data_IF_351642756748
#
_entry.id   IF_351642756748
#
_cell.length_a   1.000
_cell.length_b   1.000
_cell.length_c   1.000
_cell.angle_alpha   90.00
_cell.angle_beta   90.00
_cell.angle_gamma   90.00
#
_symmetry.space_group_name_H-M   'P 1'
#
loop_
_entity.id
_entity.type
_entity.pdbx_description
1 polymer ?
#
# COMPACT_ATOMS: atom_id res chain seq x y z
N UNK A 1 6.45 18.62 6.26
CA UNK A 1 5.02 17.92 6.70
C UNK A 1 3.72 17.27 5.87
N UNK A 2 4.37 16.04 5.22
CA UNK A 2 3.64 15.52 3.76
C UNK A 2 2.27 15.27 4.72
N UNK A 3 0.92 15.59 4.57
CA UNK A 3 -0.53 15.43 4.41
C UNK A 3 -0.69 14.01 3.62
N UNK A 4 -1.19 12.99 4.04
CA UNK A 4 -1.34 11.99 4.22
C UNK A 4 -2.36 11.88 2.42
N UNK A 5 -1.91 11.34 1.28
CA UNK A 5 -2.81 11.20 0.17
C UNK A 5 -3.08 9.81 0.96
N UNK A 6 -4.83 9.78 0.59
CA UNK A 6 -5.42 8.40 1.01
C UNK A 6 -5.38 7.74 -0.20
N UNK A 7 -4.29 7.58 -0.97
CA UNK A 7 -3.78 6.55 -1.64
C UNK A 7 -4.30 5.33 -1.20
N UNK A 8 -4.74 4.29 -2.00
CA UNK A 8 -5.53 3.15 -1.91
C UNK A 8 -4.02 2.07 -1.84
N UNK A 9 -4.05 0.64 -1.58
CA UNK A 9 -2.54 -0.29 -1.91
C UNK A 9 -2.72 -0.12 -3.53
N UNK A 10 -3.27 0.18 -3.90
CA UNK A 10 -3.11 0.23 -5.61
C UNK A 10 -2.25 1.53 -6.01
N UNK A 11 -2.79 2.80 -5.68
CA UNK A 11 -1.99 3.93 -5.84
C UNK A 11 -0.34 3.69 -5.10
N UNK A 12 -0.02 2.83 -4.29
CA UNK A 12 1.42 2.40 -3.72
C UNK A 12 1.98 1.87 -4.91
N UNK A 13 1.47 0.67 -5.18
CA UNK A 13 1.73 -0.27 -6.70
C UNK A 13 1.96 0.68 -8.26
N UNK A 14 1.10 1.42 -8.17
CA UNK A 14 1.10 2.16 -9.59
C UNK A 14 2.65 3.32 -9.31
N UNK A 15 2.95 4.01 -7.65
CA UNK A 15 3.94 4.91 -8.01
C UNK A 15 5.34 3.93 -8.15
N UNK A 16 5.09 2.76 -7.19
CA UNK A 16 6.11 1.58 -7.70
C UNK A 16 6.76 1.27 -9.45
N UNK A 17 5.77 1.21 -9.80
CA UNK A 17 5.78 0.87 -10.90
C UNK A 17 6.59 2.21 -11.78
N UNK A 18 5.69 3.41 -12.10
CA UNK A 18 6.33 4.39 -12.15
C UNK A 18 8.22 4.58 -11.75
N UNK A 19 7.92 4.78 -10.80
CA UNK A 19 9.55 4.86 -9.85
C UNK A 19 10.34 3.65 -11.21
N UNK A 20 10.41 2.40 -10.98
CA UNK A 20 10.77 1.42 -11.76
C UNK A 20 10.52 1.89 -13.24
N UNK A 21 9.77 2.19 -14.25
CA UNK A 21 9.95 2.61 -15.17
C UNK A 21 11.26 3.92 -15.71
N UNK A 22 11.10 4.65 -14.77
CA UNK A 22 12.05 6.22 -14.96
C UNK A 22 13.37 5.39 -14.52
N UNK A 23 13.39 4.58 -13.59
CA UNK A 23 14.94 4.23 -13.27
C UNK A 23 15.82 3.11 -14.42
N UNK A 24 14.35 2.79 -15.39
CA UNK A 24 15.07 1.66 -16.41
C UNK A 24 15.35 2.66 -17.63
N UNK A 25 14.53 3.86 -18.02
CA UNK A 25 14.72 4.56 -19.07
C UNK A 25 15.27 6.22 -18.24
N UNK A 26 17.12 5.79 -17.27
CA UNK A 26 17.22 7.33 -16.93
C UNK A 26 18.02 8.21 -17.78
N UNK A 27 18.24 7.61 -19.25
CA UNK A 27 18.58 8.30 -20.17
C UNK A 27 17.58 9.56 -20.38
N UNK A 28 16.14 9.38 -20.72
CA UNK A 28 15.26 10.27 -20.63
C UNK A 28 14.69 11.16 -19.94
N UNK A 29 15.32 10.43 -18.56
CA UNK A 29 14.63 11.67 -17.55
C UNK A 29 15.46 13.26 -16.99
N UNK A 30 14.67 13.24 -16.87
CA UNK A 30 15.10 15.33 -16.49
C UNK A 30 16.44 15.11 -15.49
N UNK A 31 17.47 16.15 -15.98
CA UNK A 31 18.87 15.95 -14.74
C UNK A 31 19.03 16.06 -13.31
N UNK A 32 17.72 16.80 -12.95
CA UNK A 32 17.22 16.37 -11.63
C UNK A 32 17.48 15.40 -11.05
N UNK A 33 16.15 14.41 -11.74
CA UNK A 33 16.00 12.97 -11.45
C UNK A 33 17.49 12.07 -11.40
N UNK A 34 18.28 12.47 -12.50
CA UNK A 34 19.71 12.08 -12.67
C UNK A 34 20.72 12.17 -11.45
N UNK A 35 20.64 13.39 -11.15
CA UNK A 35 21.36 13.53 -9.85
C UNK A 35 20.67 12.93 -8.21
N UNK A 36 19.60 12.36 -7.98
CA UNK A 36 19.06 11.54 -7.33
C UNK A 36 18.76 10.50 -7.31
N UNK A 37 19.65 9.56 -8.94
CA UNK A 37 19.41 8.25 -8.89
C UNK A 37 19.45 7.21 -7.50
N UNK A 38 20.57 7.45 -6.75
CA UNK A 38 20.92 6.84 -5.57
C UNK A 38 19.49 6.73 -5.02
N UNK A 39 18.83 8.16 -4.78
CA UNK A 39 17.82 8.23 -3.24
C UNK A 39 16.15 7.19 -4.02
N UNK A 40 16.54 7.44 -5.14
CA UNK A 40 15.15 6.71 -6.24
C UNK A 40 15.26 5.51 -6.31
N UNK A 41 16.49 4.67 -6.28
CA UNK A 41 16.86 3.06 -6.30
C UNK A 41 16.80 2.69 -4.76
N UNK A 42 17.26 3.47 -3.76
CA UNK A 42 17.09 2.83 -2.11
C UNK A 42 15.27 2.91 -1.77
N UNK A 43 14.49 4.43 -2.95
CA UNK A 43 13.07 4.15 -2.08
C UNK A 43 12.48 3.40 -3.15
N UNK A 44 13.06 2.62 -4.18
CA UNK A 44 12.24 1.83 -4.80
C UNK A 44 11.92 0.78 -4.31
N UNK A 45 13.50 -0.03 -3.69
CA UNK A 45 13.70 -0.99 -2.84
C UNK A 45 12.99 -0.89 -1.62
N UNK A 46 12.56 0.25 -0.77
CA UNK A 46 12.12 0.55 0.48
C UNK A 46 10.43 -0.41 0.20
N UNK A 47 10.06 0.51 -1.03
CA UNK A 47 8.42 0.10 -1.58
C UNK A 47 8.33 -1.31 -2.17
N UNK A 48 9.30 -1.73 -2.89
CA UNK A 48 9.25 -3.23 -3.00
C UNK A 48 9.35 -4.40 -1.72
N UNK A 49 10.01 -4.08 -0.85
CA UNK A 49 10.06 -4.47 0.51
C UNK A 49 8.93 -4.22 1.34
N UNK A 50 8.06 -3.37 1.32
CA UNK A 50 6.64 -2.66 2.13
C UNK A 50 5.69 -3.87 1.28
N UNK A 51 5.79 -4.07 -0.27
CA UNK A 51 4.89 -4.58 -0.86
C UNK A 51 5.09 -5.95 -0.56
N UNK A 52 6.15 -5.98 -0.17
CA UNK A 52 6.68 -7.87 -0.09
C UNK A 52 6.08 -8.52 1.02
N UNK A 53 6.26 -7.29 2.21
CA UNK A 53 5.78 -7.51 3.31
C UNK A 53 3.92 -7.53 3.49
N UNK A 54 3.45 -6.71 2.42
CA UNK A 54 2.04 -6.62 2.58
C UNK A 54 1.71 -8.39 1.53
N UNK A 55 2.02 -8.15 0.99
CA UNK A 55 1.85 -9.41 0.46
C UNK A 55 1.74 -10.68 1.07
N UNK A 56 2.42 -10.65 2.19
CA UNK A 56 2.99 -12.09 2.97
C UNK A 56 2.40 -11.99 4.24
N UNK A 57 2.15 -10.35 4.79
CA UNK A 57 0.59 -10.42 6.00
C UNK A 57 -0.70 -11.18 4.88
N UNK A 58 -1.19 -10.94 3.80
CA UNK A 58 -2.21 -11.18 2.85
C UNK A 58 -2.33 -13.40 2.76
N UNK A 59 -0.97 -13.64 2.15
CA UNK A 59 -0.88 -15.25 1.58
C UNK A 59 -0.85 -16.08 2.79
N UNK A 60 -0.36 -15.50 4.17
CA UNK A 60 -0.02 -16.34 5.50
C UNK A 60 -0.94 -16.19 6.43
N UNK A 61 -1.95 -15.12 5.82
CA UNK A 61 -3.00 -14.86 7.45
C UNK A 61 -4.40 -15.61 6.53
N UNK A 62 -5.56 -16.01 7.20
CA UNK A 62 -7.03 -16.61 6.45
C UNK A 62 -7.95 -14.94 6.79
N UNK A 63 -8.96 -15.07 6.48
CA UNK A 63 -9.66 -13.93 6.25
C UNK A 63 -10.11 -13.65 7.50
N UNK A 64 -10.36 -14.81 8.36
CA UNK A 64 -11.42 -15.10 10.34
C UNK A 64 -9.89 -14.10 10.59
N UNK A 65 -8.56 -14.43 10.11
CA UNK A 65 -7.65 -13.30 11.29
C UNK A 65 -7.73 -12.09 10.77
N UNK A 66 -7.82 -11.37 9.86
CA UNK A 66 -8.33 -10.34 9.37
C UNK A 66 -9.90 -9.79 9.87
N UNK A 67 -10.81 -10.25 10.06
CA UNK A 67 -12.09 -10.51 10.45
C UNK A 67 -11.69 -9.65 12.01
N UNK A 68 -11.11 -11.17 12.75
CA UNK A 68 -10.98 -10.90 14.25
C UNK A 68 -9.91 -9.37 14.93
N UNK A 69 -8.78 -8.78 13.80
CA UNK A 69 -8.05 -7.69 14.06
C UNK A 69 -9.61 -6.59 13.71
N UNK A 70 -10.28 -6.47 13.18
CA UNK A 70 -10.72 -5.51 12.88
C UNK A 70 -11.77 -5.65 14.05
N UNK A 71 -11.93 -6.49 14.80
CA UNK A 71 -13.11 -6.62 15.54
C UNK A 71 -12.74 -5.96 17.04
N UNK A 72 -11.33 -6.83 16.84
CA UNK A 72 -10.38 -6.13 18.26
C UNK A 72 -10.21 -4.60 18.12
N UNK A 73 -9.83 -3.75 17.10
CA UNK A 73 -9.91 -2.57 16.88
C UNK A 73 -10.86 -2.00 17.25
N UNK A 74 -11.99 -2.37 16.74
CA UNK A 74 -13.89 -1.81 16.75
C UNK A 74 -13.77 -1.68 18.51
N UNK A 75 -13.41 -2.61 18.37
CA UNK A 75 -13.53 -2.56 20.95
C UNK A 75 -12.84 -2.13 21.23
N UNK A 76 -11.51 -1.57 20.92
CA UNK A 76 -10.53 -0.28 21.46
C UNK A 76 -10.92 0.84 20.87
N UNK A 77 -11.92 1.04 19.35
CA UNK A 77 -12.54 2.32 19.37
C UNK A 77 -13.72 2.56 20.24
N UNK A 78 -14.26 1.79 20.57
CA UNK A 78 -15.66 1.54 21.30
C UNK A 78 -14.76 1.90 22.74
N UNK A 79 -13.91 1.56 23.41
CA UNK A 79 -13.04 1.83 24.55
C UNK A 79 -13.02 3.33 24.80
N UNK A 80 -12.23 3.34 23.97
CA UNK A 80 -11.76 4.91 23.23
C UNK A 80 -13.06 5.96 23.82
N UNK A 81 -13.81 5.53 22.61
CA UNK A 81 -14.71 6.33 23.11
C UNK A 81 -15.53 6.88 24.47
N UNK A 82 -16.04 5.65 25.00
CA UNK A 82 -16.54 5.12 26.47
C UNK A 82 -15.90 5.81 27.51
N UNK A 83 -14.60 5.49 27.47
CA UNK A 83 -13.35 5.76 28.74
C UNK A 83 -13.35 7.34 28.86
N UNK A 84 -12.63 7.80 27.89
CA UNK A 84 -12.07 9.14 27.56
C UNK A 84 -13.45 10.04 27.53
N UNK A 85 -12.86 11.35 28.37
CA UNK A 85 -13.81 12.37 28.18
C UNK A 85 -13.12 13.02 26.57
N UNK A 86 -14.23 13.45 26.05
CA UNK A 86 -13.40 13.97 24.43
C UNK A 86 -12.26 15.01 24.37
N UNK A 87 -11.26 15.02 23.60
CA UNK A 87 -9.80 15.73 24.01
C UNK A 87 -9.57 15.48 23.05
N UNK A 88 -8.35 16.24 22.46
CA UNK A 88 -7.40 16.17 21.38
C UNK A 88 -6.93 14.67 21.18
N UNK A 89 -6.19 14.30 22.34
CA UNK A 89 -6.20 13.02 22.61
C UNK A 89 -6.89 11.89 22.26
N UNK A 90 -7.76 12.22 22.69
CA UNK A 90 -8.87 11.20 22.33
C UNK A 90 -9.45 11.23 20.91
N UNK A 91 -9.43 11.91 20.38
CA UNK A 91 -9.80 12.36 18.71
C UNK A 91 -8.43 11.72 18.08
N UNK A 92 -7.46 11.98 18.32
CA UNK A 92 -6.05 11.40 17.69
C UNK A 92 -6.27 9.89 18.01
N UNK A 93 -6.05 9.36 18.99
CA UNK A 93 -6.21 7.98 19.34
C UNK A 93 -7.16 7.67 18.31
N UNK A 94 -8.48 7.88 18.05
CA UNK A 94 -9.68 7.23 17.63
C UNK A 94 -9.47 7.57 16.18
N UNK A 95 -9.04 8.29 15.54
CA UNK A 95 -8.62 8.75 13.98
C UNK A 95 -7.55 7.53 13.76
N UNK A 96 -6.65 6.89 14.45
CA UNK A 96 -5.61 6.04 14.08
C UNK A 96 -5.82 4.66 13.94
N UNK A 97 -6.60 4.66 15.17
CA UNK A 97 -7.16 3.48 15.20
C UNK A 97 -8.96 3.22 14.25
N UNK A 98 -9.87 4.23 14.16
CA UNK A 98 -10.00 3.61 12.95
C UNK A 98 -9.43 3.84 11.62
N UNK A 99 -8.26 3.96 11.38
CA UNK A 99 -7.23 4.29 10.19
C UNK A 99 -6.64 2.49 10.28
N UNK A 100 -6.59 2.31 11.11
CA UNK A 100 -6.21 0.68 11.24
C UNK A 100 -7.15 -0.27 10.69
N UNK A 101 -8.49 0.04 10.91
CA UNK A 101 -9.49 -0.37 10.63
C UNK A 101 -9.78 -0.68 9.17
N UNK A 102 -9.91 0.66 8.32
CA UNK A 102 -10.03 0.61 7.28
C UNK A 102 -8.19 -0.12 6.28
N UNK A 103 -7.42 -0.57 6.85
CA UNK A 103 -6.11 -0.67 6.07
C UNK A 103 -6.40 -2.16 6.74
N UNK A 104 -7.02 -3.01 7.72
CA UNK A 104 -7.75 -4.12 7.61
C UNK A 104 -8.75 -4.56 7.00
N UNK A 105 -9.55 -3.90 6.82
CA UNK A 105 -11.07 -3.90 5.88
C UNK A 105 -10.67 -3.84 4.41
N UNK A 106 -9.67 -3.06 3.91
CA UNK A 106 -9.49 -2.98 2.74
C UNK A 106 -8.31 -3.79 2.06
N UNK A 107 -7.68 -4.93 3.17
CA UNK A 107 -6.68 -6.52 2.91
C UNK A 107 -7.88 -7.42 3.07
N UNK A 108 -8.82 -7.31 3.94
CA UNK A 108 -9.75 -8.36 3.68
C UNK A 108 -10.42 -8.23 2.14
N UNK A 109 -10.75 -7.15 1.89
CA UNK A 109 -11.72 -7.02 0.21
C UNK A 109 -10.86 -7.55 -0.45
N UNK A 110 -9.49 -7.13 -0.39
CA UNK A 110 -8.57 -8.06 -1.65
C UNK A 110 -8.29 -9.23 -1.15
N UNK A 111 -8.16 -9.71 -0.36
CA UNK A 111 -8.20 -11.39 -0.41
C UNK A 111 -9.35 -12.00 -0.83
N UNK A 112 -10.78 -11.15 -0.72
CA UNK A 112 -12.00 -11.63 -0.78
C UNK A 112 -12.33 -11.84 -2.58
N UNK A 113 -11.39 -10.72 -3.26
CA UNK A 113 -11.42 -10.58 -4.43
C UNK A 113 -10.21 -11.15 -5.34
N UNK A 114 -8.75 -11.38 -4.27
CA UNK A 114 -8.06 -12.36 -5.03
C UNK A 114 -8.01 -14.00 -4.08
N UNK A 115 -9.11 -14.72 -4.67
CA UNK A 115 -9.39 -15.91 -3.93
C UNK A 115 -7.68 -16.95 -4.08
N UNK A 116 -7.06 -16.46 -5.07
CA UNK A 116 -5.73 -17.03 -5.06
C UNK A 116 -4.30 -16.37 -4.55
N UNK A 117 -4.03 -16.92 -4.37
CA UNK A 117 -2.85 -16.44 -3.69
C UNK A 117 -2.02 -15.18 -4.83
N UNK A 118 -2.06 -14.11 -4.00
CA UNK A 118 -1.35 -12.28 -4.74
C UNK A 118 0.43 -13.25 -4.84
N UNK A 119 0.78 -13.38 -6.32
CA UNK A 119 1.91 -13.65 -7.04
C UNK A 119 2.85 -12.31 -6.68
N UNK A 120 4.15 -13.15 -6.30
CA UNK A 120 5.23 -11.46 -6.67
C UNK A 120 5.48 -11.90 -7.77
N UNK A 121 5.39 -10.87 -9.09
CA UNK A 121 5.88 -10.91 -9.97
C UNK A 121 6.88 -10.31 -10.36
N UNK A 122 8.65 -10.61 -10.29
CA UNK A 122 9.81 -9.51 -10.49
C UNK A 122 9.45 -9.00 -11.93
N UNK A 123 8.34 -9.13 -12.20
CA UNK A 123 7.79 -8.44 -13.66
C UNK A 123 6.52 -7.40 -13.37
N UNK A 124 6.68 -6.31 -12.34
CA UNK A 124 5.77 -5.30 -11.98
C UNK A 124 4.85 -5.53 -13.37
N UNK A 125 5.13 -5.62 -14.59
CA UNK A 125 4.12 -5.52 -16.03
C UNK A 125 3.11 -6.47 -15.93
N UNK A 126 3.13 -7.71 -15.15
CA UNK A 126 1.73 -8.43 -15.04
C UNK A 126 0.83 -7.98 -13.76
N UNK A 127 0.95 -6.80 -13.20
CA UNK A 127 -0.34 -6.20 -11.89
C UNK A 127 -0.95 -5.49 -13.06
N UNK A 128 -0.70 -4.84 -14.22
CA UNK A 128 -2.05 -3.92 -14.70
C UNK A 128 -1.27 -4.11 -16.76
N UNK A 129 -2.52 -5.51 -16.52
CA UNK A 129 -2.24 -5.36 -18.76
C UNK A 129 -1.95 -4.07 -19.66
N UNK A 130 -2.99 -2.99 -18.86
CA UNK A 130 -2.78 -1.98 -20.01
C UNK A 130 -1.87 -1.34 -20.27
N UNK A 131 -0.43 -1.59 -19.46
CA UNK A 131 0.95 -1.07 -20.30
C UNK A 131 1.60 -1.37 -21.28
N UNK A 132 0.89 -2.50 -21.54
CA UNK A 132 1.25 -3.54 -23.02
C UNK A 132 0.58 -3.13 -24.21
N UNK A 133 -0.66 -1.98 -24.53
CA UNK A 133 -1.08 -2.22 -25.15
C UNK A 133 -0.84 -1.09 -26.19
N UNK A 134 0.15 -0.20 -26.24
CA UNK A 134 0.67 0.77 -26.58
C UNK A 134 1.57 1.14 -27.59
N UNK A 135 2.69 -0.36 -27.60
CA UNK A 135 3.59 -0.33 -28.51
C UNK A 135 3.69 -1.88 -29.45
N UNK A 136 2.58 -2.36 -30.14
CA UNK A 136 2.47 -2.93 -31.25
C UNK A 136 1.81 -2.66 -32.19
N UNK A 137 1.81 -1.29 -32.83
CA UNK A 137 1.77 -0.71 -34.02
C UNK A 137 2.81 0.14 -34.84
N UNK A 138 3.98 -0.64 -34.98
CA UNK A 138 4.45 -0.42 -36.84
C UNK A 138 5.59 -1.08 -36.17
#
# INVERSE_FOLDING_TARGET
>A
MSILKNGTHFEFVWDMIVLQHKLDHVNEQSDYFKMAIKSHKDNLDDMKFRYNQFVDLINNNTESYFLLKIQELEDELQYIKTKYKPSFNMALWSHWTQKKINYYDEILQLKTQFVDKLQISDNLKYIFPKLNNDNETE
#
